data_IF_118348064549
#
_entry.id   IF_118348064549
#
_cell.length_a   1.000
_cell.length_b   1.000
_cell.length_c   1.000
_cell.angle_alpha   90.00
_cell.angle_beta   90.00
_cell.angle_gamma   90.00
#
_symmetry.space_group_name_H-M   'P 1'
#
loop_
_entity.id
_entity.type
_entity.pdbx_description
1 polymer ?
#
# COMPACT_ATOMS: atom_id res chain seq x y z
N UNK A 1 2.68 12.20 33.70
CA UNK A 1 4.13 11.81 33.38
C UNK A 1 3.62 10.81 32.03
N UNK A 2 2.60 9.91 32.21
CA UNK A 2 2.52 9.44 30.95
C UNK A 2 1.53 9.69 29.83
N UNK A 3 1.11 10.81 29.82
CA UNK A 3 0.19 11.43 28.72
C UNK A 3 1.51 12.13 27.62
N UNK A 4 2.63 12.93 28.03
CA UNK A 4 3.76 13.54 27.23
C UNK A 4 4.14 12.53 26.52
N UNK A 5 4.45 11.53 27.28
CA UNK A 5 5.38 9.94 26.44
C UNK A 5 4.71 9.36 25.36
N UNK A 6 2.82 9.64 25.17
CA UNK A 6 2.33 8.59 24.66
C UNK A 6 2.16 9.83 23.23
N UNK A 7 2.21 11.32 23.53
CA UNK A 7 2.10 12.11 22.43
C UNK A 7 3.54 12.82 21.48
N UNK A 8 4.69 12.38 22.42
CA UNK A 8 5.85 12.17 22.19
C UNK A 8 6.16 10.91 20.85
N UNK A 9 5.45 9.70 21.22
CA UNK A 9 5.39 8.54 20.27
C UNK A 9 4.81 8.59 19.06
N UNK A 10 3.04 9.29 19.03
CA UNK A 10 3.01 9.61 18.54
C UNK A 10 3.49 10.58 16.69
N UNK A 11 4.05 11.78 17.31
CA UNK A 11 4.58 12.42 16.64
C UNK A 11 5.61 11.98 16.18
N UNK A 12 7.01 10.79 16.20
CA UNK A 12 7.81 10.11 15.80
C UNK A 12 7.24 9.84 15.02
N UNK A 13 6.03 8.59 14.79
CA UNK A 13 5.29 7.73 13.68
C UNK A 13 4.99 8.57 12.56
N UNK A 14 4.20 9.69 13.24
CA UNK A 14 3.51 11.09 12.10
C UNK A 14 5.04 11.38 11.22
N UNK A 15 6.20 12.10 11.47
CA UNK A 15 7.36 11.94 10.89
C UNK A 15 7.55 11.16 10.07
N UNK A 16 7.36 9.75 9.85
CA UNK A 16 8.31 8.91 9.22
C UNK A 16 7.26 8.54 8.19
N UNK A 17 6.34 9.71 7.87
CA UNK A 17 5.80 9.47 6.39
C UNK A 17 5.91 10.37 5.33
N UNK A 18 6.91 11.49 5.18
CA UNK A 18 6.97 12.45 5.08
C UNK A 18 8.40 12.03 4.06
N UNK A 19 8.98 11.00 3.78
CA UNK A 19 10.32 11.15 2.71
C UNK A 19 10.01 10.08 1.64
N UNK A 20 8.78 10.63 0.98
CA UNK A 20 8.78 9.90 -0.54
C UNK A 20 9.85 10.87 -1.32
N UNK A 21 10.75 10.60 -1.52
CA UNK A 21 12.47 11.37 -2.56
C UNK A 21 11.65 10.75 -4.06
N UNK A 22 11.04 11.93 -4.36
CA UNK A 22 10.63 11.44 -5.81
C UNK A 22 12.08 12.82 -6.37
N UNK A 23 12.85 11.80 -6.75
CA UNK A 23 14.03 12.95 -7.65
C UNK A 23 13.40 12.32 -9.43
N UNK A 24 13.15 13.61 -9.71
CA UNK A 24 13.39 13.86 -11.26
C UNK A 24 14.38 14.61 -11.88
N UNK A 25 15.21 13.66 -12.88
CA UNK A 25 15.98 14.07 -13.97
C UNK A 25 15.70 14.37 -14.84
N UNK A 26 16.15 15.23 -15.42
CA UNK A 26 15.91 16.22 -16.73
C UNK A 26 16.90 15.88 -17.51
N UNK A 27 17.17 15.36 -18.75
CA UNK A 27 18.56 15.94 -19.53
C UNK A 27 18.04 16.24 -20.97
N UNK A 28 18.60 17.36 -20.88
CA UNK A 28 18.56 17.90 -22.40
C UNK A 28 19.48 17.59 -23.07
N UNK A 29 19.42 17.52 -24.44
CA UNK A 29 20.62 17.32 -25.66
C UNK A 29 19.87 17.53 -26.96
N UNK A 30 21.09 18.11 -27.84
CA UNK A 30 20.87 18.76 -29.01
C UNK A 30 22.04 18.83 -29.60
N UNK A 31 21.55 18.86 -31.01
CA UNK A 31 22.96 18.87 -32.07
C UNK A 31 22.75 19.56 -32.91
N UNK A 32 22.86 20.73 -33.54
CA UNK A 32 22.10 21.18 -34.81
C UNK A 32 20.50 21.32 -34.73
N UNK A 33 20.22 20.61 -35.88
CA UNK A 33 18.57 20.85 -35.98
C UNK A 33 17.66 19.66 -35.29
N UNK A 34 18.83 19.06 -34.27
CA UNK A 34 18.07 18.12 -33.40
C UNK A 34 18.24 18.04 -32.15
N UNK A 35 16.76 18.74 -31.26
CA UNK A 35 16.68 18.81 -29.86
C UNK A 35 16.04 17.19 -29.44
N UNK A 36 16.29 16.98 -27.86
CA UNK A 36 15.70 16.35 -27.47
C UNK A 36 15.36 16.70 -25.96
N UNK A 37 14.58 15.62 -24.92
CA UNK A 37 15.27 15.82 -23.26
C UNK A 37 15.03 14.50 -23.33
N UNK A 38 15.49 13.46 -22.25
CA UNK A 38 14.49 12.48 -21.45
C UNK A 38 14.64 12.83 -19.81
N UNK A 39 13.31 12.51 -19.73
CA UNK A 39 12.76 12.67 -18.70
C UNK A 39 12.94 11.71 -17.39
N UNK A 40 13.23 11.10 -16.37
CA UNK A 40 13.11 10.44 -15.14
C UNK A 40 12.54 10.32 -14.25
N UNK A 41 11.61 9.32 -14.08
CA UNK A 41 10.88 9.81 -12.29
C UNK A 41 10.90 8.40 -11.73
N UNK A 42 11.61 8.78 -10.46
CA UNK A 42 11.85 7.07 -9.79
C UNK A 42 10.36 7.94 -8.73
N UNK A 43 9.81 6.71 -8.45
CA UNK A 43 8.67 7.00 -7.29
C UNK A 43 8.46 5.45 -6.33
N UNK A 44 8.77 5.69 -5.33
CA UNK A 44 8.75 4.28 -4.40
C UNK A 44 7.61 4.79 -3.44
N UNK A 45 6.55 3.59 -2.80
CA UNK A 45 5.40 3.94 -2.02
C UNK A 45 5.27 2.54 -1.35
N UNK A 46 5.05 2.86 -0.22
CA UNK A 46 4.52 1.94 1.08
C UNK A 46 3.65 2.40 1.85
N UNK A 47 2.85 0.74 2.42
CA UNK A 47 1.70 1.31 3.19
C UNK A 47 1.60 0.36 3.89
N UNK A 48 2.04 0.49 5.34
CA UNK A 48 1.83 -0.35 6.44
C UNK A 48 0.07 -0.51 7.61
N UNK A 49 -0.44 -1.78 8.14
CA UNK A 49 -1.74 -1.61 8.26
C UNK A 49 -1.26 -0.87 9.69
N UNK A 50 -2.32 0.08 10.08
CA UNK A 50 -1.81 1.06 11.20
C UNK A 50 -2.41 0.89 12.16
N UNK A 51 -3.58 -0.95 12.30
CA UNK A 51 -4.05 -1.07 13.84
C UNK A 51 -4.16 -2.53 13.34
N UNK A 52 -3.95 -3.56 14.89
CA UNK A 52 -4.42 -5.13 14.89
C UNK A 52 -5.45 -5.19 14.35
N UNK A 53 -5.70 -6.64 13.82
CA UNK A 53 -6.93 -6.77 13.22
C UNK A 53 -7.43 -7.35 14.21
N UNK A 54 -9.01 -6.95 13.94
CA UNK A 54 -9.68 -6.60 15.20
C UNK A 54 -10.76 -8.32 14.82
N UNK A 55 -11.24 -9.49 15.69
CA UNK A 55 -11.79 -10.64 15.38
C UNK A 55 -12.93 -10.44 15.13
N UNK A 56 -13.52 -9.53 15.52
CA UNK A 56 -15.01 -9.12 14.73
C UNK A 56 -15.01 -8.78 13.54
N UNK A 57 -13.97 -8.18 12.79
CA UNK A 57 -14.12 -8.27 11.41
C UNK A 57 -13.75 -9.68 10.69
N UNK A 58 -12.87 -10.79 10.80
CA UNK A 58 -12.79 -12.07 10.63
C UNK A 58 -14.60 -12.95 10.96
N UNK A 59 -14.30 -13.52 9.44
CA UNK A 59 -15.51 -14.73 9.78
C UNK A 59 -15.21 -15.73 10.56
N UNK A 60 -16.34 -16.35 11.86
CA UNK A 60 -16.37 -17.46 12.25
C UNK A 60 -15.43 -18.73 12.04
N UNK A 61 -15.51 -19.03 11.02
CA UNK A 61 -14.82 -20.26 10.37
C UNK A 61 -12.95 -20.08 10.45
N UNK A 62 -12.64 -19.16 10.67
CA UNK A 62 -11.09 -18.61 11.13
C UNK A 62 -10.96 -19.05 12.55
N UNK A 63 -11.54 -18.40 12.96
CA UNK A 63 -11.49 -18.55 14.98
C UNK A 63 -11.83 -20.12 15.26
N UNK A 64 -12.64 -21.11 14.51
CA UNK A 64 -12.79 -22.39 15.06
C UNK A 64 -13.19 -22.92 13.45
N UNK A 65 -12.46 -23.65 12.87
CA UNK A 65 -13.18 -24.28 11.90
C UNK A 65 -13.94 -25.41 11.76
N UNK A 66 -14.25 -25.99 13.17
CA UNK A 66 -15.26 -26.80 13.10
C UNK A 66 -16.81 -26.27 12.99
N UNK A 67 -16.77 -25.08 13.32
CA UNK A 67 -17.99 -24.46 12.31
C UNK A 67 -18.04 -24.09 11.28
N UNK A 68 -17.30 -24.76 10.47
CA UNK A 68 -17.35 -25.04 8.71
C UNK A 68 -18.73 -26.23 8.47
N UNK A 69 -19.60 -25.34 7.51
CA UNK A 69 -20.88 -26.30 7.44
C UNK A 69 -21.80 -26.57 8.37
N UNK A 70 -21.90 -25.81 9.68
CA UNK A 70 -22.91 -25.47 9.98
C UNK A 70 -23.69 -24.56 9.73
N UNK A 71 -25.19 -24.97 9.61
CA UNK A 71 -26.22 -23.34 9.57
C UNK A 71 -25.70 -22.69 10.56
N UNK A 72 -26.51 -21.14 10.71
CA UNK A 72 -26.81 -20.61 11.11
C UNK A 72 -27.19 -20.39 12.79
N UNK A 73 -27.73 -21.38 12.68
CA UNK A 73 -28.39 -21.74 13.75
C UNK A 73 -27.53 -22.22 14.91
N UNK A 74 -26.96 -23.55 13.88
CA UNK A 74 -26.62 -24.47 14.81
C UNK A 74 -24.91 -23.08 15.15
N UNK A 75 -24.73 -22.41 14.79
CA UNK A 75 -23.57 -21.80 15.15
C UNK A 75 -23.36 -20.81 16.31
N UNK A 76 -24.85 -20.25 16.48
CA UNK A 76 -25.49 -19.40 17.49
C UNK A 76 -24.67 -20.08 18.67
N UNK A 77 -24.80 -21.22 19.09
CA UNK A 77 -23.97 -21.87 20.04
C UNK A 77 -23.02 -22.17 20.66
N UNK A 78 -21.80 -21.47 19.82
CA UNK A 78 -20.73 -21.23 19.73
C UNK A 78 -20.50 -19.93 20.14
N UNK A 79 -20.15 -19.45 20.83
CA UNK A 79 -20.01 -17.83 21.14
C UNK A 79 -18.57 -16.80 20.80
N UNK A 80 -18.69 -17.09 19.62
CA UNK A 80 -17.16 -16.78 18.75
C UNK A 80 -17.04 -15.68 18.23
N UNK A 81 -16.30 -14.66 18.20
CA UNK A 81 -16.41 -13.32 17.34
C UNK A 81 -16.40 -13.43 16.01
N UNK A 82 -16.79 -12.24 15.62
CA UNK A 82 -16.90 -12.30 13.71
C UNK A 82 -17.99 -12.46 12.93
N UNK A 83 -17.91 -12.15 11.83
CA UNK A 83 -19.19 -12.16 11.16
C UNK A 83 -19.45 -13.73 10.41
N UNK A 84 -20.88 -14.31 10.61
CA UNK A 84 -21.41 -15.78 10.16
C UNK A 84 -20.89 -15.05 8.38
N UNK A 85 -20.45 -16.01 7.73
CA UNK A 85 -20.00 -15.83 6.56
C UNK A 85 -19.44 -17.43 6.06
N UNK A 86 -20.00 -17.78 4.85
CA UNK A 86 -19.89 -19.02 4.20
C UNK A 86 -18.62 -18.62 3.12
N UNK A 87 -18.43 -17.57 2.54
CA UNK A 87 -17.29 -17.46 1.60
C UNK A 87 -16.42 -15.86 2.17
N UNK A 88 -15.73 -16.52 3.59
CA UNK A 88 -14.60 -15.83 4.44
C UNK A 88 -13.09 -16.00 3.33
N UNK A 89 -13.00 -15.15 2.23
CA UNK A 89 -11.57 -14.69 1.83
C UNK A 89 -11.22 -13.58 2.53
N UNK A 90 -10.24 -13.29 4.32
CA UNK A 90 -10.36 -12.42 4.63
C UNK A 90 -8.88 -11.87 3.99
N UNK A 91 -8.30 -11.08 3.46
CA UNK A 91 -7.30 -10.82 2.90
C UNK A 91 -6.50 -9.56 4.19
N UNK A 92 -7.44 -9.49 5.62
CA UNK A 92 -6.83 -8.67 6.16
C UNK A 92 -5.97 -9.92 7.38
N UNK A 93 -6.40 -11.19 7.43
CA UNK A 93 -5.26 -11.68 7.99
C UNK A 93 -3.82 -12.26 7.39
N UNK A 94 -3.33 -11.65 6.40
CA UNK A 94 -2.02 -11.95 5.63
C UNK A 94 -1.52 -10.75 6.25
N UNK A 95 -2.24 -9.72 7.10
CA UNK A 95 -1.18 -8.51 7.83
C UNK A 95 -2.18 -8.66 8.66
N UNK A 96 -1.76 -9.43 10.05
CA UNK A 96 -2.69 -9.46 11.16
C UNK A 96 -2.08 -8.10 12.78
N UNK A 97 -0.92 -7.76 11.91
CA UNK A 97 -0.35 -7.18 12.94
C UNK A 97 -0.14 -5.57 12.99
N UNK A 98 -0.42 -4.62 13.26
CA UNK A 98 -0.04 -2.99 14.01
C UNK A 98 1.26 -3.42 12.97
N UNK A 99 1.76 -2.42 11.67
CA UNK A 99 2.89 -2.16 11.71
C UNK A 99 3.83 -3.11 10.62
N UNK A 100 2.51 -4.11 10.12
CA UNK A 100 3.15 -5.11 8.98
C UNK A 100 2.90 -4.35 7.71
N UNK A 101 3.90 -5.10 6.92
CA UNK A 101 4.58 -4.29 5.78
C UNK A 101 3.07 -4.47 4.42
N UNK A 102 1.76 -3.87 4.26
CA UNK A 102 1.05 -4.20 3.36
C UNK A 102 1.32 -4.28 1.85
N UNK A 103 1.64 -3.51 1.41
CA UNK A 103 2.59 -3.39 -0.05
C UNK A 103 3.95 -2.40 0.11
N UNK A 104 4.26 -2.47 -0.97
CA UNK A 104 5.60 -1.49 -1.47
C UNK A 104 5.53 -1.75 -2.98
N UNK A 105 5.81 -0.38 -3.55
CA UNK A 105 5.89 -0.32 -5.08
C UNK A 105 6.70 0.44 -5.58
N UNK A 106 7.80 0.33 -6.19
CA UNK A 106 8.86 0.97 -7.03
C UNK A 106 8.52 1.33 -8.14
N UNK A 107 8.22 2.36 -8.73
CA UNK A 107 8.14 2.59 -10.12
C UNK A 107 9.22 3.46 -10.78
N UNK A 108 9.76 3.57 -12.17
CA UNK A 108 10.38 4.06 -12.56
C UNK A 108 9.81 4.27 -14.06
N UNK A 109 9.40 5.69 -14.47
CA UNK A 109 9.09 6.32 -15.27
C UNK A 109 9.96 7.20 -16.66
N UNK A 110 10.68 6.84 -17.77
CA UNK A 110 11.22 7.18 -18.47
C UNK A 110 10.14 8.04 -19.39
N UNK A 111 10.31 9.19 -20.70
CA UNK A 111 10.18 9.86 -20.94
C UNK A 111 10.76 10.63 -22.15
N UNK A 112 10.85 10.12 -23.22
CA UNK A 112 12.27 10.35 -24.51
C UNK A 112 10.81 11.37 -25.84
N UNK A 113 11.72 12.85 -25.78
CA UNK A 113 11.26 13.41 -26.50
C UNK A 113 12.31 13.87 -27.62
N UNK A 114 12.10 13.61 -28.78
CA UNK A 114 13.13 13.87 -29.86
C UNK A 114 12.20 14.52 -31.09
N UNK A 115 12.87 15.76 -31.55
CA UNK A 115 12.36 16.46 -32.11
C UNK A 115 13.16 17.28 -33.09
N UNK A 116 13.52 17.22 -34.64
CA UNK A 116 13.99 17.71 -35.99
C UNK A 116 12.76 18.85 -36.40
N UNK A 117 13.61 20.06 -36.70
CA UNK A 117 12.33 20.95 -37.66
C UNK A 117 10.70 20.74 -37.16
N UNK A 118 9.84 20.09 -38.11
CA UNK A 118 8.82 19.79 -37.92
C UNK A 118 8.28 18.47 -37.97
N UNK A 119 9.69 17.74 -37.29
CA UNK A 119 8.97 16.30 -36.71
C UNK A 119 9.53 16.28 -35.09
N UNK A 120 8.74 15.20 -34.44
CA UNK A 120 8.43 14.96 -33.37
C UNK A 120 8.33 13.43 -32.85
N UNK A 121 8.63 12.40 -32.06
CA UNK A 121 8.75 11.91 -31.45
C UNK A 121 8.85 11.91 -29.69
N UNK A 122 7.65 10.53 -29.41
CA UNK A 122 7.68 10.93 -27.92
C UNK A 122 7.23 9.42 -27.77
N UNK A 123 8.10 8.89 -26.66
CA UNK A 123 8.27 7.77 -26.09
C UNK A 123 8.19 7.15 -24.55
N UNK A 124 6.96 6.74 -23.81
CA UNK A 124 7.12 6.98 -22.46
C UNK A 124 7.28 5.21 -22.42
#
# INVERSE_FOLDING_TARGET
MNRAMNLLKVSVRAAALVWCVTSAQAFEFGSGEWSGSLDTTVSYGASWRANDLDPDNVGQAYHDPLVVGLSYLQRREFDLPGKWSVNNDNGNRNYPDAGDLVAHTFKVTAELDISRGNLGFFAR
#
